data_IF_566171311782
#
_entry.id   IF_566171311782
#
_cell.length_a   1.000
_cell.length_b   1.000
_cell.length_c   1.000
_cell.angle_alpha   90.00
_cell.angle_beta   90.00
_cell.angle_gamma   90.00
#
_symmetry.space_group_name_H-M   'P 1'
#
loop_
_entity.id
_entity.type
_entity.pdbx_description
1 polymer ?
#
# COMPACT_ATOMS: atom_id res chain seq x y z
N UNK A 1 2.36 -5.43 -17.67
CA UNK A 1 3.87 -5.21 -17.31
C UNK A 1 3.57 -5.42 -16.06
N UNK A 2 4.37 -5.56 -14.62
CA UNK A 2 4.27 -5.71 -13.38
C UNK A 2 4.27 -4.14 -12.44
N UNK A 3 3.17 -4.50 -11.85
CA UNK A 3 3.78 -2.97 -10.47
C UNK A 3 4.15 -4.01 -9.10
N UNK A 4 5.46 -3.30 -8.86
CA UNK A 4 5.95 -3.91 -7.07
C UNK A 4 5.34 -2.79 -6.32
N UNK A 5 5.30 -2.95 -5.45
CA UNK A 5 5.79 -2.23 -3.85
C UNK A 5 6.91 -2.88 -3.63
N UNK A 6 7.50 -1.87 -3.60
CA UNK A 6 8.76 -1.53 -2.99
C UNK A 6 9.59 -0.98 -1.63
N UNK A 7 8.54 -0.05 -1.08
CA UNK A 7 8.21 0.38 0.51
C UNK A 7 7.09 0.36 1.26
N UNK A 8 7.28 1.04 2.02
CA UNK A 8 6.13 1.72 2.67
C UNK A 8 6.71 3.17 3.43
N UNK A 9 6.11 3.85 3.29
CA UNK A 9 6.77 4.94 4.15
C UNK A 9 5.88 5.69 5.21
N UNK A 10 6.06 6.75 6.11
CA UNK A 10 5.43 7.50 6.79
C UNK A 10 5.26 8.78 6.52
N UNK A 11 3.68 9.56 5.62
CA UNK A 11 3.85 10.79 6.03
C UNK A 11 3.00 12.09 6.63
N UNK A 12 2.66 12.83 6.34
CA UNK A 12 1.90 13.92 7.64
C UNK A 12 0.82 13.31 7.52
N UNK A 13 0.14 12.99 6.13
CA UNK A 13 -1.01 12.59 5.82
C UNK A 13 -1.82 11.08 6.36
N UNK A 14 -0.37 10.04 6.78
CA UNK A 14 -0.45 8.87 7.04
C UNK A 14 0.64 7.92 6.43
N UNK A 15 -0.09 6.81 6.69
CA UNK A 15 0.58 5.79 5.25
C UNK A 15 0.13 5.56 4.13
N UNK A 16 1.81 5.55 3.20
CA UNK A 16 2.04 5.87 1.94
C UNK A 16 2.89 3.87 1.16
N UNK A 17 2.28 3.54 0.40
CA UNK A 17 3.19 2.63 -0.01
C UNK A 17 3.49 3.13 -1.26
N UNK A 18 5.21 2.62 -1.58
CA UNK A 18 6.09 2.78 -2.84
C UNK A 18 5.67 2.05 -3.89
N UNK A 19 5.11 2.24 -4.90
CA UNK A 19 4.89 1.36 -6.03
C UNK A 19 6.11 1.94 -7.52
N UNK A 20 6.91 1.00 -8.12
CA UNK A 20 7.04 0.83 -8.80
C UNK A 20 7.22 -0.25 -10.30
N UNK A 21 7.13 1.00 -11.56
CA UNK A 21 6.92 -0.09 -12.62
C UNK A 21 7.58 0.56 -13.81
N UNK A 22 9.34 -0.44 -13.74
CA UNK A 22 9.93 0.34 -14.56
C UNK A 22 11.04 1.48 -13.74
N UNK A 23 10.96 2.50 -14.42
CA UNK A 23 11.61 3.79 -14.10
C UNK A 23 10.40 4.71 -13.66
N UNK A 24 9.16 4.03 -13.59
CA UNK A 24 8.35 5.11 -12.97
C UNK A 24 7.88 4.61 -11.35
N UNK A 25 7.90 5.71 -10.60
CA UNK A 25 7.46 5.50 -9.39
C UNK A 25 6.62 6.04 -8.70
N UNK A 26 4.99 5.82 -8.05
CA UNK A 26 4.01 6.42 -7.44
C UNK A 26 3.92 6.09 -6.09
N UNK A 27 3.72 7.44 -4.78
CA UNK A 27 3.24 6.78 -3.72
C UNK A 27 1.53 6.81 -3.61
N UNK A 28 1.16 5.70 -3.45
CA UNK A 28 0.21 5.44 -3.27
C UNK A 28 -0.49 5.30 -1.76
N UNK A 29 -1.75 6.13 -1.24
CA UNK A 29 -1.55 5.93 0.41
C UNK A 29 -2.55 4.77 0.50
N UNK A 30 -2.24 4.21 1.54
CA UNK A 30 -2.09 2.45 1.94
C UNK A 30 -3.95 2.33 2.04
N UNK A 31 -4.90 2.78 2.69
CA UNK A 31 -6.24 3.06 2.43
C UNK A 31 -6.53 2.54 1.07
N UNK A 32 -5.75 3.67 -0.56
CA UNK A 32 -6.53 3.72 -1.67
C UNK A 32 -5.56 2.22 -2.39
N UNK A 33 -4.92 1.53 -1.31
CA UNK A 33 -3.78 0.54 -2.25
C UNK A 33 -4.73 -0.69 -2.51
N UNK A 34 -4.63 -1.05 -3.79
CA UNK A 34 -5.47 -1.79 -4.20
C UNK A 34 -4.90 -3.49 -3.85
N UNK A 35 -5.32 -4.14 -3.13
CA UNK A 35 -4.58 -5.67 -2.84
C UNK A 35 -5.20 -6.83 -3.57
N UNK A 36 -4.31 -7.55 -4.30
CA UNK A 36 -4.53 -8.57 -4.58
C UNK A 36 -5.17 -9.62 -4.64
N UNK A 37 -5.81 -10.81 -5.08
CA UNK A 37 -6.69 -11.61 -4.81
C UNK A 37 -5.92 -12.95 -5.40
N UNK A 38 -5.68 -13.58 -4.49
CA UNK A 38 -5.64 -14.06 -2.97
C UNK A 38 -4.35 -12.71 -2.15
N UNK A 39 -4.68 -13.01 -1.37
CA UNK A 39 -3.79 -11.56 -0.80
C UNK A 39 -1.98 -12.12 -0.29
N UNK A 40 -1.54 -11.10 -0.60
CA UNK A 40 -0.02 -11.50 0.15
C UNK A 40 0.08 -11.72 0.67
N UNK A 41 0.82 -12.87 1.88
CA UNK A 41 1.28 -12.63 3.28
C UNK A 41 2.05 -11.84 3.65
N UNK A 42 1.27 -11.59 5.32
CA UNK A 42 1.51 -10.34 5.70
C UNK A 42 1.01 -8.95 5.27
N UNK A 43 -0.18 -9.35 4.80
CA UNK A 43 -1.27 -7.71 4.36
C UNK A 43 -2.43 -7.95 5.54
N UNK A 44 -2.43 -8.69 6.05
CA UNK A 44 -3.06 -8.71 7.09
C UNK A 44 -3.09 -7.29 8.17
N UNK A 45 -2.30 -6.64 7.98
CA UNK A 45 -1.80 -5.47 8.90
C UNK A 45 -2.69 -4.11 8.30
N UNK A 46 -2.62 -4.50 6.38
CA UNK A 46 -2.85 -3.14 5.87
C UNK A 46 -4.38 -3.57 6.24
N UNK A 47 -5.22 -4.22 6.34
CA UNK A 47 -6.70 -4.49 6.59
C UNK A 47 -6.94 -3.90 7.90
N UNK A 48 -6.43 -4.35 8.86
CA UNK A 48 -6.43 -3.86 10.19
C UNK A 48 -6.06 -2.29 10.71
N UNK A 49 -5.38 -1.50 9.76
CA UNK A 49 -5.09 0.16 9.48
C UNK A 49 -6.19 0.67 8.93
N UNK A 50 -6.59 -0.28 7.82
CA UNK A 50 -8.51 0.47 7.24
C UNK A 50 -9.33 0.78 7.76
N UNK A 51 -9.45 -0.98 8.85
CA UNK A 51 -10.64 -0.85 9.70
C UNK A 51 -10.16 0.20 10.80
N UNK A 52 -8.92 0.80 11.61
CA UNK A 52 -8.51 1.61 12.16
C UNK A 52 -8.97 2.99 11.70
N UNK A 53 -8.84 3.39 10.48
CA UNK A 53 -8.53 4.65 9.95
C UNK A 53 -10.20 4.57 9.82
N UNK A 54 -11.20 4.09 9.49
CA UNK A 54 -12.40 4.32 9.33
C UNK A 54 -13.36 4.56 10.36
N UNK A 55 -12.64 4.18 11.67
CA UNK A 55 -13.64 4.55 12.87
C UNK A 55 -13.25 5.98 13.41
#
# INVERSE_FOLDING_TARGET
>A
MEVSVIGVDLTASGIVAACARGRQRQAIGLLDLPLPTPAPSGAQWIEAYRRWADC
#
